data_IF_913484992190
#
_entry.id   IF_913484992190
#
_cell.length_a   1.000
_cell.length_b   1.000
_cell.length_c   1.000
_cell.angle_alpha   90.00
_cell.angle_beta   90.00
_cell.angle_gamma   90.00
#
_symmetry.space_group_name_H-M   'P 1'
#
loop_
_entity.id
_entity.type
_entity.pdbx_description
1 polymer ?
#
# COMPACT_ATOMS: atom_id res chain seq x y z
N UNK A 1 -16.24 77.81 -16.34
CA UNK A 1 -15.59 77.48 -15.49
C UNK A 1 -15.78 76.30 -14.57
N UNK A 2 -15.96 75.01 -14.39
CA UNK A 2 -16.14 74.15 -13.39
C UNK A 2 -15.41 73.56 -13.35
N UNK A 3 -14.60 73.21 -12.48
CA UNK A 3 -13.89 72.27 -11.83
C UNK A 3 -14.08 71.32 -11.33
N UNK A 4 -13.87 70.26 -11.35
CA UNK A 4 -14.23 68.70 -11.41
C UNK A 4 -13.55 67.85 -10.39
N UNK A 5 -13.69 67.85 -9.41
CA UNK A 5 -11.84 66.75 -8.74
C UNK A 5 -12.38 65.82 -8.75
N UNK A 6 -11.61 64.84 -9.71
CA UNK A 6 -10.83 63.50 -9.47
C UNK A 6 -10.92 62.64 -8.19
N UNK A 7 -12.01 61.91 -8.23
CA UNK A 7 -11.80 60.70 -7.03
C UNK A 7 -10.03 60.28 -7.10
N UNK A 8 -9.43 59.63 -6.35
CA UNK A 8 -8.42 58.61 -6.75
C UNK A 8 -8.68 57.37 -6.13
N UNK A 9 -8.92 56.51 -7.20
CA UNK A 9 -9.63 55.09 -7.37
C UNK A 9 -8.11 54.88 -6.32
N UNK A 10 -8.06 54.18 -5.11
CA UNK A 10 -6.91 53.90 -3.68
C UNK A 10 -7.27 52.38 -4.54
N UNK A 11 -5.65 51.48 -5.04
CA UNK A 11 -5.09 50.82 -4.99
C UNK A 11 -5.41 49.77 -4.07
N UNK A 12 -6.39 48.46 -3.98
CA UNK A 12 -6.22 47.60 -3.33
C UNK A 12 -5.12 47.12 -3.17
N UNK A 13 -4.78 47.05 -1.41
CA UNK A 13 -3.33 46.37 -1.11
C UNK A 13 -2.70 45.33 -1.46
N UNK A 14 -1.51 45.02 -2.25
CA UNK A 14 -0.45 43.41 -2.41
C UNK A 14 -0.58 42.75 -1.19
N UNK A 15 -1.16 41.52 -1.85
CA UNK A 15 -1.16 40.42 -0.45
C UNK A 15 0.38 40.15 -0.52
N UNK A 16 0.54 40.06 0.74
CA UNK A 16 2.03 39.31 1.01
C UNK A 16 2.52 38.03 0.42
N UNK A 17 3.57 37.85 -0.44
CA UNK A 17 3.50 36.41 -0.84
C UNK A 17 3.47 35.54 0.50
N UNK A 18 2.60 34.46 -0.08
CA UNK A 18 2.61 33.22 0.42
C UNK A 18 4.14 32.90 0.82
N UNK A 19 4.41 32.81 2.67
CA UNK A 19 5.17 32.34 2.48
C UNK A 19 5.45 30.72 1.76
N UNK A 20 6.25 30.55 1.32
CA UNK A 20 6.66 29.18 0.39
C UNK A 20 6.88 28.33 1.91
N UNK A 21 5.78 27.36 1.93
CA UNK A 21 6.14 26.07 3.02
C UNK A 21 7.60 25.51 2.37
N UNK A 22 8.41 25.86 3.46
CA UNK A 22 9.80 25.11 3.08
C UNK A 22 9.55 23.23 3.15
N UNK A 23 9.82 23.05 1.93
CA UNK A 23 9.33 21.65 1.58
C UNK A 23 10.10 20.89 2.88
N UNK A 24 9.98 19.97 3.67
CA UNK A 24 10.65 19.02 4.20
C UNK A 24 11.54 18.15 2.71
N UNK A 25 12.98 18.35 3.31
CA UNK A 25 13.75 18.28 2.42
C UNK A 25 13.32 16.73 2.20
N UNK A 26 12.64 16.37 0.76
CA UNK A 26 12.46 15.24 0.29
C UNK A 26 14.31 14.70 0.43
N UNK A 27 14.12 13.86 1.79
CA UNK A 27 15.18 12.75 0.82
C UNK A 27 14.84 11.76 0.02
N UNK A 28 15.98 12.48 -0.66
CA UNK A 28 15.96 11.56 -2.50
C UNK A 28 16.04 9.75 -1.82
N UNK A 29 15.55 9.31 -1.24
CA UNK A 29 15.60 7.87 -1.54
C UNK A 29 16.94 7.46 -2.51
N UNK A 30 18.25 7.01 -1.97
CA UNK A 30 19.24 6.88 -2.95
C UNK A 30 18.62 5.85 -4.04
N UNK A 31 18.85 6.23 -5.19
CA UNK A 31 17.97 5.46 -6.42
C UNK A 31 18.66 3.62 -6.04
N UNK A 32 16.98 2.90 -5.75
CA UNK A 32 16.97 1.83 -5.30
C UNK A 32 18.01 0.60 -6.10
N UNK A 33 17.88 0.97 -7.37
CA UNK A 33 18.84 -0.03 -8.33
C UNK A 33 20.30 0.13 -8.09
N UNK A 34 20.61 1.69 -7.81
CA UNK A 34 22.04 1.43 -7.26
C UNK A 34 22.53 0.94 -6.43
N UNK A 35 21.87 1.42 -5.25
CA UNK A 35 22.09 0.00 -4.13
C UNK A 35 22.24 -0.77 -4.14
N UNK A 36 21.36 -1.18 -4.48
CA UNK A 36 21.10 -3.42 -4.87
C UNK A 36 21.97 -3.66 -5.63
N UNK A 37 22.66 -3.05 -6.99
CA UNK A 37 23.65 -3.98 -7.40
C UNK A 37 24.81 -3.45 -6.63
N UNK A 38 25.42 -2.44 -5.94
CA UNK A 38 26.48 -2.10 -5.27
C UNK A 38 26.71 -3.49 -4.18
N UNK A 39 25.66 -3.96 -3.32
CA UNK A 39 25.08 -4.95 -2.62
C UNK A 39 25.49 -5.75 -3.35
N UNK A 40 24.85 -6.24 -4.59
CA UNK A 40 25.28 -7.49 -5.24
C UNK A 40 26.44 -7.47 -5.45
N UNK A 41 27.15 -6.42 -5.89
CA UNK A 41 28.66 -6.34 -6.01
C UNK A 41 29.76 -6.84 -5.32
N UNK A 42 29.34 -6.69 -3.62
CA UNK A 42 30.19 -6.81 -2.93
C UNK A 42 29.98 -8.17 -2.43
N UNK A 43 28.94 -8.73 -2.52
CA UNK A 43 28.63 -10.12 -2.14
C UNK A 43 29.20 -10.95 -3.36
N UNK A 44 28.67 -11.16 -4.50
CA UNK A 44 29.81 -11.18 -5.32
C UNK A 44 31.88 -11.34 -5.11
N UNK A 45 31.99 -10.26 -5.17
CA UNK A 45 33.60 -10.54 -4.55
C UNK A 45 33.72 -10.82 -3.68
N UNK A 46 33.12 -11.17 -2.31
CA UNK A 46 33.44 -11.62 -1.23
C UNK A 46 33.30 -12.89 -1.36
N UNK A 47 32.67 -13.80 -2.04
CA UNK A 47 32.55 -15.35 -2.67
C UNK A 47 33.70 -15.17 -3.42
N UNK A 48 34.85 -14.41 -4.49
CA UNK A 48 35.61 -14.76 -5.05
C UNK A 48 36.84 -14.55 -4.45
N UNK A 49 37.08 -13.61 -3.29
CA UNK A 49 37.65 -13.77 -2.66
C UNK A 49 37.79 -14.51 -1.51
N UNK A 50 37.07 -15.44 -0.90
CA UNK A 50 37.07 -16.48 -0.11
C UNK A 50 37.17 -17.74 -1.15
N UNK A 51 37.05 -18.17 -2.26
CA UNK A 51 37.46 -19.17 -3.14
C UNK A 51 39.03 -18.64 -3.75
N UNK A 52 39.39 -17.85 -3.85
CA UNK A 52 40.87 -17.54 -3.77
C UNK A 52 41.75 -17.99 -3.07
N UNK A 53 41.34 -17.56 -1.58
CA UNK A 53 41.94 -18.38 -0.34
C UNK A 53 42.01 -19.31 -0.49
N UNK A 54 40.99 -20.11 -0.51
CA UNK A 54 40.70 -21.85 -0.59
C UNK A 54 42.00 -22.35 -2.01
N UNK A 55 41.66 -21.74 -2.82
CA UNK A 55 42.50 -22.11 -4.04
C UNK A 55 43.98 -21.97 -3.74
N UNK A 56 44.49 -20.59 -2.87
CA UNK A 56 45.82 -20.16 -2.60
C UNK A 56 46.42 -21.62 -1.29
N UNK A 57 45.65 -21.69 -0.48
CA UNK A 57 46.02 -22.51 0.66
C UNK A 57 46.23 -24.36 -0.13
N UNK A 58 44.83 -24.31 -1.59
CA UNK A 58 45.49 -25.97 -1.88
C UNK A 58 46.03 -25.49 -2.88
N UNK A 59 46.72 -24.88 -3.60
CA UNK A 59 48.05 -24.41 -4.12
C UNK A 59 49.31 -24.81 -3.64
N UNK A 60 49.20 -23.86 -2.55
CA UNK A 60 50.83 -24.41 -1.53
C UNK A 60 50.33 -25.39 -0.75
N UNK A 61 49.13 -26.07 -0.24
CA UNK A 61 49.87 -27.80 -0.16
C UNK A 61 49.94 -28.43 -0.83
N UNK A 62 49.87 -28.25 -1.93
CA UNK A 62 49.74 -29.04 -3.09
C UNK A 62 51.40 -29.19 -3.86
N UNK A 63 51.90 -28.40 -3.97
CA UNK A 63 53.09 -27.92 -4.06
C UNK A 63 54.15 -28.38 -3.08
N UNK A 64 53.54 -28.17 -1.63
CA UNK A 64 54.69 -28.49 -0.25
C UNK A 64 54.01 -30.32 -0.22
N UNK A 65 53.59 -30.97 -0.53
CA UNK A 65 53.56 -32.14 -0.54
C UNK A 65 54.55 -33.19 -0.76
N UNK A 66 55.48 -34.12 -0.11
CA UNK A 66 56.01 -35.12 0.24
C UNK A 66 55.91 -35.82 -0.17
N UNK A 67 56.90 -35.79 -1.73
CA UNK A 67 57.01 -36.63 -3.25
C UNK A 67 57.14 -35.88 -4.42
N UNK A 68 56.63 -34.84 -4.79
CA UNK A 68 56.65 -33.86 -5.98
C UNK A 68 58.22 -32.77 -5.91
N UNK A 69 59.39 -33.42 -6.08
CA UNK A 69 60.16 -32.13 -5.93
C UNK A 69 60.41 -30.92 -7.22
N UNK A 70 59.43 -30.46 -7.63
CA UNK A 70 59.75 -29.67 -8.82
C UNK A 70 60.65 -29.36 -9.08
N UNK A 71 61.87 -28.84 -10.28
CA UNK A 71 62.89 -28.53 -10.17
C UNK A 71 62.97 -27.00 -10.13
N UNK A 72 61.90 -26.20 -10.01
CA UNK A 72 61.48 -24.76 -10.46
C UNK A 72 60.60 -24.37 -9.26
N UNK A 73 60.88 -24.95 -8.08
CA UNK A 73 60.49 -24.64 -6.25
C UNK A 73 60.61 -23.10 -5.62
N UNK A 74 61.94 -22.53 -6.03
CA UNK A 74 61.48 -21.14 -5.65
C UNK A 74 60.80 -20.33 -6.61
N UNK A 75 60.45 -20.52 -7.72
CA UNK A 75 60.25 -19.77 -8.71
C UNK A 75 58.76 -20.11 -8.81
N UNK A 76 58.08 -21.09 -8.32
CA UNK A 76 56.72 -21.51 -7.86
C UNK A 76 56.41 -21.24 -6.47
N UNK A 77 57.31 -20.78 -5.35
CA UNK A 77 57.21 -20.44 -4.38
C UNK A 77 56.69 -18.71 -4.24
N UNK A 78 57.53 -18.07 -5.27
CA UNK A 78 57.74 -16.57 -5.50
C UNK A 78 56.40 -16.17 -6.20
N UNK A 79 55.82 -17.35 -6.97
CA UNK A 79 54.32 -16.67 -7.61
C UNK A 79 53.55 -16.96 -6.78
N UNK A 80 53.67 -18.27 -5.21
CA UNK A 80 52.48 -18.69 -4.64
C UNK A 80 52.61 -16.71 -3.83
N UNK A 81 53.91 -16.12 -4.05
CA UNK A 81 54.00 -15.03 -2.74
C UNK A 81 53.26 -14.12 -3.07
N UNK A 82 53.63 -14.09 -4.31
CA UNK A 82 52.94 -12.77 -5.25
C UNK A 82 51.39 -12.95 -5.32
N UNK A 83 50.74 -13.74 -5.58
CA UNK A 83 49.76 -14.24 -5.28
C UNK A 83 48.77 -14.01 -4.19
N UNK A 84 49.54 -14.47 -3.17
CA UNK A 84 49.26 -14.06 -1.56
C UNK A 84 49.19 -12.91 -0.94
N UNK A 85 50.30 -12.10 -1.53
CA UNK A 85 50.00 -10.66 -1.48
C UNK A 85 48.89 -10.02 -2.11
N UNK A 86 48.23 -9.93 -3.63
CA UNK A 86 47.69 -9.95 -3.96
C UNK A 86 46.24 -9.78 -3.98
N UNK A 87 46.04 -11.35 -3.08
CA UNK A 87 44.75 -11.92 -2.52
C UNK A 87 44.51 -11.06 -1.40
N UNK A 88 45.60 -10.66 -0.45
CA UNK A 88 45.51 -9.93 0.71
C UNK A 88 45.15 -8.13 0.66
N UNK A 89 45.88 -7.76 -0.46
CA UNK A 89 45.39 -6.60 -0.94
C UNK A 89 44.25 -6.33 -1.66
N UNK A 90 43.26 -7.21 -2.62
CA UNK A 90 41.97 -7.34 -2.38
C UNK A 90 40.96 -7.53 -1.51
N UNK A 91 41.08 -8.16 -0.43
CA UNK A 91 40.32 -8.72 0.87
C UNK A 91 40.79 -7.22 1.45
N UNK A 92 42.12 -6.78 2.19
CA UNK A 92 41.80 -5.12 2.88
C UNK A 92 40.80 -3.88 2.12
N UNK A 93 41.20 -4.06 0.70
CA UNK A 93 39.77 -3.20 0.05
C UNK A 93 38.70 -3.35 -0.20
N UNK A 94 38.49 -4.83 -0.29
CA UNK A 94 37.45 -5.21 0.19
C UNK A 94 36.32 -5.22 1.45
N UNK A 95 37.04 -5.09 2.24
CA UNK A 95 37.02 -5.04 4.07
C UNK A 95 36.94 -3.46 4.79
N UNK A 96 37.21 -2.48 3.37
CA UNK A 96 37.74 -1.25 3.76
C UNK A 96 36.13 -0.49 2.68
N UNK A 97 35.64 -1.51 2.24
CA UNK A 97 34.16 -0.85 1.38
C UNK A 97 34.84 -0.32 -0.13
N UNK A 98 36.27 -0.43 -0.83
CA UNK A 98 36.30 -0.39 -1.88
C UNK A 98 35.59 -1.28 -3.11
N UNK A 99 34.79 -1.20 -3.13
CA UNK A 99 34.44 -1.98 -4.46
C UNK A 99 35.36 -2.12 -6.18
N UNK A 100 36.02 -2.69 -6.40
CA UNK A 100 36.52 -3.01 -7.81
C UNK A 100 35.50 -2.15 -9.13
N UNK A 101 36.48 -1.28 -9.47
CA UNK A 101 35.75 -0.96 -10.70
C UNK A 101 35.64 -1.70 -11.88
N UNK A 102 34.78 -1.90 -12.65
CA UNK A 102 34.88 -3.11 -13.83
C UNK A 102 36.25 -3.09 -14.46
N UNK A 103 37.09 -1.67 -15.09
CA UNK A 103 38.20 -2.42 -15.64
C UNK A 103 39.13 -2.80 -14.30
N UNK A 104 38.81 -2.85 -12.82
CA UNK A 104 40.19 -3.29 -12.19
C UNK A 104 39.41 -5.23 -12.36
N UNK A 105 38.60 -5.03 -12.50
CA UNK A 105 37.79 -6.60 -12.07
C UNK A 105 38.22 -7.23 -13.41
N UNK A 106 38.63 -6.78 -14.61
CA UNK A 106 38.86 -7.07 -15.48
C UNK A 106 40.76 -7.37 -15.79
N UNK A 107 41.26 -6.61 -15.29
CA UNK A 107 42.66 -6.92 -14.50
C UNK A 107 43.00 -7.75 -13.88
N UNK A 108 41.79 -8.02 -12.72
CA UNK A 108 42.10 -9.04 -11.51
C UNK A 108 42.02 -10.43 -11.90
N UNK A 109 40.69 -10.83 -13.24
CA UNK A 109 40.68 -11.83 -13.74
C UNK A 109 41.94 -11.98 -14.63
N UNK A 110 42.66 -11.32 -15.47
CA UNK A 110 43.39 -11.56 -16.51
C UNK A 110 45.07 -11.62 -15.60
N UNK A 111 45.00 -11.45 -14.01
CA UNK A 111 46.48 -11.97 -13.02
C UNK A 111 45.80 -13.05 -12.63
N UNK A 112 44.52 -12.76 -12.20
CA UNK A 112 44.40 -14.65 -11.62
C UNK A 112 44.44 -15.60 -12.83
N UNK A 113 44.36 -15.34 -13.99
CA UNK A 113 44.81 -16.54 -15.47
C UNK A 113 46.20 -16.28 -15.43
N UNK A 114 47.00 -15.94 -15.68
CA UNK A 114 48.06 -15.14 -15.77
C UNK A 114 49.36 -15.89 -14.39
N UNK A 115 48.75 -15.82 -13.04
CA UNK A 115 49.13 -17.05 -12.11
C UNK A 115 49.16 -18.28 -12.07
N UNK A 116 47.69 -18.40 -12.34
CA UNK A 116 47.39 -19.70 -12.26
C UNK A 116 47.57 -20.99 -14.01
N UNK A 117 48.40 -19.94 -15.01
CA UNK A 117 48.86 -20.63 -16.28
C UNK A 117 50.57 -20.60 -15.76
N UNK A 118 51.04 -19.98 -14.92
CA UNK A 118 52.26 -19.87 -14.60
C UNK A 118 52.61 -20.89 -13.67
N UNK A 119 51.50 -21.26 -12.70
CA UNK A 119 52.14 -22.19 -11.84
C UNK A 119 51.73 -23.52 -12.59
N UNK A 120 50.93 -23.81 -13.39
CA UNK A 120 50.62 -24.84 -14.07
C UNK A 120 51.74 -25.31 -14.94
N UNK A 121 52.50 -24.40 -15.50
CA UNK A 121 53.57 -24.28 -16.17
C UNK A 121 54.64 -25.27 -15.69
N UNK A 122 55.27 -24.25 -14.47
CA UNK A 122 55.99 -24.29 -13.67
C UNK A 122 56.06 -25.55 -12.15
N UNK A 123 54.54 -26.27 -12.64
CA UNK A 123 54.40 -27.78 -12.11
C UNK A 123 54.35 -28.87 -12.87
N UNK A 124 54.75 -28.63 -14.19
CA UNK A 124 54.13 -30.02 -15.02
C UNK A 124 53.67 -29.74 -16.47
N UNK A 125 53.14 -28.41 -16.03
CA UNK A 125 52.12 -28.36 -17.76
C UNK A 125 51.07 -28.99 -18.19
N UNK A 126 50.51 -29.96 -18.90
CA UNK A 126 49.29 -30.91 -18.70
C UNK A 126 49.48 -31.99 -17.67
N UNK A 127 50.57 -32.34 -16.89
CA UNK A 127 50.48 -33.06 -15.76
C UNK A 127 50.61 -32.35 -14.61
N UNK A 128 50.29 -31.00 -14.61
CA UNK A 128 50.25 -30.55 -13.05
C UNK A 128 48.77 -30.64 -12.37
N UNK A 129 48.92 -31.12 -11.68
CA UNK A 129 47.53 -31.06 -10.59
C UNK A 129 46.80 -29.43 -10.17
N UNK A 130 47.69 -28.74 -10.56
CA UNK A 130 47.16 -27.04 -10.28
C UNK A 130 46.10 -26.77 -11.52
N UNK A 131 46.09 -27.57 -12.13
CA UNK A 131 45.10 -27.75 -13.51
C UNK A 131 43.59 -27.45 -13.48
N UNK A 132 43.17 -27.85 -11.90
CA UNK A 132 41.88 -27.84 -11.53
C UNK A 132 41.77 -26.32 -10.57
N UNK A 133 42.90 -25.37 -10.78
CA UNK A 133 42.51 -24.26 -10.29
C UNK A 133 41.81 -23.51 -11.53
N UNK A 134 42.04 -23.82 -12.83
CA UNK A 134 41.42 -23.03 -13.94
C UNK A 134 39.79 -23.45 -13.82
N UNK A 135 39.31 -24.20 -13.46
CA UNK A 135 37.64 -24.11 -12.72
C UNK A 135 37.34 -23.45 -12.09
N UNK A 136 38.01 -23.11 -10.85
CA UNK A 136 37.90 -21.75 -10.51
C UNK A 136 37.60 -20.38 -10.79
N UNK A 137 38.60 -20.28 -11.35
CA UNK A 137 39.14 -18.95 -12.35
C UNK A 137 37.67 -18.46 -13.10
N UNK A 138 36.86 -19.97 -14.01
CA UNK A 138 36.29 -19.95 -15.03
C UNK A 138 34.95 -20.17 -14.02
N UNK A 139 34.78 -20.48 -13.04
CA UNK A 139 33.21 -19.82 -12.04
C UNK A 139 33.38 -18.59 -11.51
N UNK A 140 34.79 -18.08 -10.76
CA UNK A 140 34.53 -16.42 -10.42
C UNK A 140 34.29 -15.56 -11.49
N UNK A 141 34.60 -15.60 -12.60
CA UNK A 141 34.40 -15.00 -14.26
C UNK A 141 32.88 -14.79 -14.45
N UNK A 142 31.45 -16.17 -14.15
CA UNK A 142 30.76 -16.66 -14.12
C UNK A 142 29.73 -15.23 -13.26
N UNK A 143 30.27 -15.38 -12.37
CA UNK A 143 29.66 -14.57 -11.15
C UNK A 143 30.17 -12.94 -11.49
N UNK A 144 30.85 -12.96 -12.04
CA UNK A 144 31.25 -11.54 -12.17
C UNK A 144 30.89 -10.77 -13.72
N UNK A 145 30.78 -11.81 -14.69
CA UNK A 145 30.56 -11.20 -16.17
C UNK A 145 29.34 -11.85 -16.63
N UNK A 146 28.62 -12.88 -16.07
CA UNK A 146 27.80 -13.74 -16.36
C UNK A 146 28.51 -15.06 -17.43
N UNK A 147 27.50 -15.24 -18.07
CA UNK A 147 27.77 -16.42 -19.15
C UNK A 147 28.72 -16.17 -19.97
N UNK A 148 28.65 -15.22 -20.97
CA UNK A 148 29.68 -14.16 -22.16
C UNK A 148 30.76 -14.19 -21.28
N UNK A 149 30.98 -13.50 -20.04
CA UNK A 149 32.61 -13.83 -19.41
C UNK A 149 33.14 -15.22 -18.87
N UNK A 150 32.14 -15.93 -18.85
CA UNK A 150 33.01 -17.20 -18.53
C UNK A 150 33.19 -18.33 -19.58
N UNK A 151 32.51 -18.21 -20.79
CA UNK A 151 32.90 -18.80 -21.94
C UNK A 151 33.93 -17.94 -22.74
N UNK A 152 34.11 -16.26 -23.12
CA UNK A 152 35.30 -15.72 -22.78
C UNK A 152 36.85 -16.21 -21.91
N UNK A 153 36.28 -16.47 -20.91
CA UNK A 153 37.60 -17.05 -19.64
C UNK A 153 37.98 -18.72 -19.86
N UNK A 154 37.10 -19.28 -20.23
CA UNK A 154 37.39 -20.81 -20.83
C UNK A 154 38.16 -20.70 -22.12
N UNK A 155 38.17 -19.94 -22.87
CA UNK A 155 38.66 -20.20 -24.14
C UNK A 155 40.08 -19.41 -24.53
N UNK A 156 40.06 -18.39 -23.60
CA UNK A 156 40.96 -17.80 -23.28
C UNK A 156 42.24 -19.19 -22.44
N UNK A 157 41.72 -19.47 -21.66
CA UNK A 157 42.85 -20.72 -20.63
C UNK A 157 42.70 -21.51 -21.02
N UNK A 158 42.00 -21.74 -22.26
CA UNK A 158 41.73 -23.01 -23.18
C UNK A 158 43.22 -22.81 -24.12
N UNK A 159 43.28 -21.61 -24.76
CA UNK A 159 44.47 -21.17 -25.89
C UNK A 159 45.82 -21.14 -24.93
N UNK A 160 45.59 -20.31 -24.06
CA UNK A 160 47.15 -20.43 -23.03
C UNK A 160 47.59 -22.02 -22.81
N UNK A 161 46.68 -23.03 -22.31
CA UNK A 161 46.55 -24.48 -22.07
C UNK A 161 47.37 -25.08 -23.16
N UNK A 162 47.05 -24.97 -23.78
CA UNK A 162 47.26 -25.11 -25.89
C UNK A 162 48.64 -24.90 -25.77
N UNK A 163 49.09 -23.61 -25.27
CA UNK A 163 50.46 -23.01 -25.90
C UNK A 163 51.61 -23.55 -24.76
N UNK A 164 51.44 -23.96 -23.42
CA UNK A 164 52.06 -24.28 -22.48
C UNK A 164 52.68 -25.47 -22.87
N UNK A 165 51.72 -26.34 -24.34
CA UNK A 165 51.65 -27.92 -24.38
C UNK A 165 52.65 -27.86 -25.36
N UNK A 166 52.67 -26.64 -26.33
CA UNK A 166 53.62 -27.00 -27.52
C UNK A 166 54.96 -26.77 -27.30
N UNK A 167 54.93 -25.80 -25.65
CA UNK A 167 55.86 -24.87 -25.24
C UNK A 167 57.14 -25.62 -24.19
N UNK A 168 56.24 -26.57 -24.15
CA UNK A 168 57.20 -27.51 -23.70
C UNK A 168 58.02 -28.75 -23.79
N UNK A 169 57.58 -29.13 -25.51
CA UNK A 169 58.39 -29.83 -26.45
C UNK A 169 57.74 -31.34 -26.56
N UNK A 170 56.80 -31.71 -26.10
CA UNK A 170 56.05 -32.48 -25.58
C UNK A 170 55.77 -33.31 -26.94
N UNK A 171 56.09 -34.47 -27.52
CA UNK A 171 55.59 -35.57 -28.14
C UNK A 171 54.37 -35.62 -27.49
N UNK A 172 53.38 -35.38 -28.50
CA UNK A 172 51.75 -35.13 -28.93
C UNK A 172 51.63 -36.63 -28.55
N UNK A 173 51.52 -37.60 -27.94
CA UNK A 173 51.09 -39.03 -27.21
C UNK A 173 50.01 -39.18 -27.47
N UNK A 174 49.18 -39.67 -27.30
CA UNK A 174 47.70 -40.29 -28.14
C UNK A 174 47.06 -40.12 -26.52
N UNK A 175 48.25 -40.53 -25.00
CA UNK A 175 47.55 -40.20 -24.10
C UNK A 175 47.47 -38.75 -23.73
N UNK A 176 48.54 -37.45 -24.08
CA UNK A 176 48.46 -36.46 -23.78
C UNK A 176 47.38 -35.91 -24.24
N UNK A 177 47.10 -35.56 -25.67
CA UNK A 177 45.85 -35.30 -26.69
C UNK A 177 44.62 -35.71 -25.55
N UNK A 178 44.61 -37.06 -25.34
CA UNK A 178 42.92 -37.01 -24.72
C UNK A 178 43.19 -36.27 -23.35
N UNK A 179 44.29 -35.95 -22.12
CA UNK A 179 43.79 -35.71 -21.46
C UNK A 179 43.68 -34.11 -21.55
N UNK A 180 44.00 -33.63 -22.92
CA UNK A 180 44.28 -32.50 -23.33
C UNK A 180 42.56 -31.70 -23.71
N UNK A 181 42.14 -32.87 -24.37
CA UNK A 181 40.97 -32.70 -24.96
C UNK A 181 39.73 -33.21 -23.71
N UNK A 182 40.47 -34.02 -22.38
CA UNK A 182 39.16 -34.06 -21.63
C UNK A 182 39.29 -33.10 -20.60
N UNK A 183 40.07 -31.97 -20.54
CA UNK A 183 40.16 -30.84 -19.75
C UNK A 183 39.69 -29.55 -20.76
N UNK A 184 39.65 -29.28 -21.61
CA UNK A 184 38.88 -28.66 -22.64
C UNK A 184 37.82 -28.77 -22.40
N UNK A 185 37.22 -29.87 -23.10
CA UNK A 185 35.81 -29.99 -22.76
C UNK A 185 35.20 -29.69 -21.37
N UNK A 186 35.69 -29.83 -20.60
CA UNK A 186 35.42 -29.79 -18.98
C UNK A 186 35.29 -27.80 -18.69
N UNK A 187 36.35 -27.26 -19.04
CA UNK A 187 36.55 -26.11 -19.28
C UNK A 187 35.03 -25.56 -20.00
N UNK A 188 34.61 -25.79 -20.96
CA UNK A 188 33.08 -25.00 -21.70
C UNK A 188 32.28 -26.08 -20.74
N UNK A 189 32.29 -27.31 -20.02
CA UNK A 189 31.08 -27.65 -19.43
C UNK A 189 31.01 -27.14 -18.44
N UNK A 190 31.95 -26.62 -17.54
CA UNK A 190 31.78 -25.43 -16.43
C UNK A 190 31.56 -24.41 -16.61
N UNK A 191 32.25 -23.59 -17.69
CA UNK A 191 31.76 -22.12 -18.23
C UNK A 191 30.30 -22.02 -18.06
N UNK A 192 29.58 -23.09 -19.24
CA UNK A 192 28.35 -22.95 -19.25
C UNK A 192 27.30 -23.30 -18.52
N UNK A 193 27.94 -24.15 -17.41
CA UNK A 193 26.65 -24.74 -16.63
C UNK A 193 26.95 -23.09 -15.11
N UNK A 194 28.45 -23.00 -15.35
CA UNK A 194 28.24 -21.83 -13.95
C UNK A 194 28.01 -20.32 -14.53
N UNK A 195 27.80 -20.42 -15.63
CA UNK A 195 27.07 -19.19 -16.58
C UNK A 195 25.64 -18.92 -16.33
N UNK A 196 25.24 -20.78 -17.15
CA UNK A 196 23.86 -20.43 -16.48
C UNK A 196 22.79 -20.52 -15.13
N UNK A 197 24.01 -20.94 -14.72
CA UNK A 197 23.49 -20.79 -13.23
C UNK A 197 23.45 -19.14 -12.52
N UNK A 198 24.50 -18.89 -12.85
CA UNK A 198 24.77 -16.95 -12.53
C UNK A 198 23.82 -16.54 -13.16
N UNK A 199 23.37 -17.28 -14.29
CA UNK A 199 22.27 -16.02 -15.15
C UNK A 199 20.84 -16.03 -14.72
N UNK A 200 20.15 -17.27 -14.07
CA UNK A 200 19.03 -17.86 -13.53
C UNK A 200 18.93 -16.99 -11.90
N UNK A 201 19.94 -16.89 -11.21
CA UNK A 201 20.14 -16.94 -10.06
C UNK A 201 19.74 -14.73 -10.03
N UNK A 202 20.51 -14.08 -10.93
CA UNK A 202 20.51 -13.01 -11.22
C UNK A 202 18.53 -12.64 -11.61
N UNK A 203 17.89 -13.79 -12.50
CA UNK A 203 16.94 -13.33 -13.21
C UNK A 203 15.91 -13.52 -11.93
N UNK A 204 15.63 -14.66 -11.27
CA UNK A 204 15.29 -14.61 -10.16
C UNK A 204 15.13 -14.06 -8.78
N UNK A 205 16.19 -13.56 -8.62
CA UNK A 205 16.07 -12.34 -7.62
C UNK A 205 15.44 -11.29 -7.89
N UNK A 206 15.33 -10.84 -9.57
CA UNK A 206 14.92 -9.61 -9.93
C UNK A 206 13.62 -9.73 -10.06
N UNK A 207 13.03 -10.98 -10.66
CA UNK A 207 11.47 -11.71 -10.36
C UNK A 207 11.20 -11.36 -8.62
N UNK A 208 11.66 -11.32 -7.76
CA UNK A 208 11.74 -11.56 -6.43
C UNK A 208 11.48 -10.34 -5.96
N UNK A 209 12.42 -9.44 -6.49
CA UNK A 209 12.33 -7.86 -5.93
C UNK A 209 11.20 -7.47 -6.79
N UNK A 210 10.95 -7.20 -7.96
CA UNK A 210 9.45 -6.73 -8.65
C UNK A 210 8.08 -7.12 -7.56
N UNK A 211 8.21 -8.57 -7.73
CA UNK A 211 6.74 -8.95 -6.69
C UNK A 211 6.91 -8.26 -5.18
N UNK A 212 8.00 -7.98 -4.56
CA UNK A 212 8.04 -7.73 -3.41
C UNK A 212 7.25 -5.95 -3.53
N UNK A 213 8.09 -5.40 -4.57
CA UNK A 213 7.35 -4.14 -4.42
C UNK A 213 6.15 -4.00 -5.38
N UNK A 214 5.64 -4.42 -5.27
CA UNK A 214 4.18 -4.59 -6.26
C UNK A 214 3.52 -4.90 -5.20
N UNK A 215 3.40 -5.56 -4.04
CA UNK A 215 2.90 -6.17 -3.58
C UNK A 215 2.70 -4.34 -2.22
N UNK A 216 4.12 -3.59 -1.84
CA UNK A 216 4.34 -2.82 -1.21
C UNK A 216 3.85 -1.82 -1.55
N UNK A 217 3.37 -1.74 -2.77
CA UNK A 217 3.11 -0.90 -3.96
C UNK A 217 1.31 -0.58 -3.47
N UNK A 218 0.81 -1.85 -3.72
CA UNK A 218 -0.54 -2.00 -3.40
C UNK A 218 -0.88 -1.55 -2.12
N UNK A 219 -0.61 -2.43 -0.99
CA UNK A 219 -0.84 -2.09 0.41
C UNK A 219 -0.57 -0.58 0.96
N UNK A 220 0.64 0.05 -0.02
CA UNK A 220 0.31 1.58 0.15
C UNK A 220 -0.37 2.41 -0.22
N UNK A 221 -0.67 2.45 -1.75
CA UNK A 221 -2.27 2.65 -1.90
C UNK A 221 -3.53 2.49 -1.19
N UNK A 222 -3.16 0.85 -0.46
CA UNK A 222 -4.89 0.96 0.54
C UNK A 222 -4.27 1.84 1.74
N UNK A 223 -3.54 2.01 2.38
CA UNK A 223 -3.32 2.72 3.23
C UNK A 223 -3.43 4.08 3.13
N UNK A 224 -3.07 4.65 1.68
CA UNK A 224 -3.83 6.24 1.72
C UNK A 224 -4.87 6.28 1.35
N UNK A 225 -5.31 5.34 0.44
CA UNK A 225 -7.16 5.62 0.67
C UNK A 225 -7.85 5.62 1.86
N UNK A 226 -7.45 4.90 2.86
CA UNK A 226 -7.84 4.71 4.12
C UNK A 226 -7.98 6.54 4.88
N UNK A 227 -6.19 6.37 4.42
CA UNK A 227 -6.43 7.99 5.62
C UNK A 227 -6.69 8.92 4.88
N UNK A 228 -6.92 9.20 3.51
CA UNK A 228 -7.52 9.77 2.19
C UNK A 228 -8.78 9.90 3.23
N UNK A 229 -9.91 8.97 2.95
CA UNK A 229 -11.12 9.11 3.58
C UNK A 229 -11.12 9.20 4.89
N UNK A 230 -10.31 8.95 6.10
CA UNK A 230 -10.19 9.32 6.97
C UNK A 230 -9.82 10.74 7.59
N UNK A 231 -9.14 11.64 6.57
CA UNK A 231 -8.97 12.92 6.70
C UNK A 231 -10.52 14.01 6.42
N UNK A 232 -11.54 13.50 4.78
CA UNK A 232 -12.44 13.64 4.36
C UNK A 232 -13.34 13.83 5.27
N UNK A 233 -13.43 12.89 5.89
CA UNK A 233 -13.98 12.72 7.52
C UNK A 233 -14.18 13.74 7.82
N UNK A 234 -13.16 13.78 8.94
CA UNK A 234 -12.38 15.00 9.52
C UNK A 234 -12.88 16.20 9.36
N UNK A 235 -12.85 16.50 7.87
CA UNK A 235 -12.76 17.82 7.34
C UNK A 235 -14.57 18.17 7.16
N UNK A 236 -15.34 16.99 7.10
CA UNK A 236 -16.75 17.45 6.94
C UNK A 236 -17.21 17.17 7.90
N UNK A 237 -17.03 16.34 9.33
CA UNK A 237 -17.31 16.73 10.37
C UNK A 237 -16.84 18.22 11.03
N UNK A 238 -16.06 18.69 10.90
CA UNK A 238 -16.17 20.09 11.12
C UNK A 238 -16.22 21.06 10.53
N UNK A 239 -16.68 20.76 9.21
CA UNK A 239 -17.97 21.87 8.16
C UNK A 239 -18.94 21.59 8.78
N UNK A 240 -19.98 20.45 8.80
CA UNK A 240 -20.95 20.01 9.90
C UNK A 240 -21.25 20.37 10.96
N UNK A 241 -20.37 20.42 12.08
CA UNK A 241 -20.70 20.86 13.39
C UNK A 241 -20.76 22.53 13.43
N UNK A 242 -19.60 23.52 12.94
CA UNK A 242 -19.23 24.83 12.81
C UNK A 242 -20.65 25.34 12.20
N UNK A 243 -21.60 24.52 11.54
CA UNK A 243 -22.53 25.60 10.34
C UNK A 243 -23.81 25.66 11.44
N UNK A 244 -24.44 24.63 12.25
CA UNK A 244 -25.47 24.58 13.85
C UNK A 244 -24.74 25.54 14.61
N UNK A 245 -23.34 25.51 14.96
CA UNK A 245 -23.21 26.10 16.15
C UNK A 245 -22.97 27.85 15.43
N UNK A 246 -23.15 28.23 14.56
CA UNK A 246 -23.09 29.47 14.10
C UNK A 246 -24.25 30.06 14.20
N UNK A 247 -24.89 29.25 13.54
CA UNK A 247 -26.49 30.01 14.33
C UNK A 247 -26.69 29.65 15.22
N UNK A 248 -26.76 28.81 16.18
CA UNK A 248 -27.13 29.12 17.63
C UNK A 248 -26.71 30.20 18.28
N UNK A 249 -25.18 30.64 18.06
CA UNK A 249 -24.27 31.47 18.44
C UNK A 249 -24.31 32.91 18.16
N UNK A 250 -25.33 32.87 16.51
CA UNK A 250 -25.86 34.09 16.04
C UNK A 250 -27.43 34.56 16.67
N UNK A 251 -27.85 34.13 16.96
CA UNK A 251 -29.04 33.83 17.54
C UNK A 251 -29.36 34.52 18.88
N UNK A 252 -28.27 33.60 20.02
CA UNK A 252 -27.77 34.07 21.20
C UNK A 252 -27.61 35.30 20.84
N UNK A 253 -26.40 35.42 20.23
CA UNK A 253 -26.01 37.34 20.70
C UNK A 253 -26.95 37.96 20.00
N UNK A 254 -28.37 37.70 19.11
CA UNK A 254 -29.13 38.83 18.44
C UNK A 254 -30.27 38.74 19.64
N UNK A 255 -30.30 37.63 20.52
CA UNK A 255 -31.22 37.81 21.85
C UNK A 255 -30.46 38.49 22.92
N UNK A 256 -29.41 38.66 23.02
CA UNK A 256 -28.60 39.33 24.10
C UNK A 256 -28.78 40.88 23.36
N UNK A 257 -28.61 41.17 22.18
CA UNK A 257 -28.16 42.73 21.71
C UNK A 257 -29.19 43.35 21.72
N UNK A 258 -30.84 42.48 20.99
CA UNK A 258 -31.79 43.16 21.23
C UNK A 258 -32.80 43.49 22.22
N UNK A 259 -32.03 42.58 23.40
CA UNK A 259 -33.11 42.46 24.64
C UNK A 259 -34.72 42.30 24.50
N UNK A 260 -35.06 43.27 25.31
CA UNK A 260 -36.57 43.23 25.33
C UNK A 260 -37.05 43.92 23.85
N UNK A 261 -36.47 44.48 23.39
CA UNK A 261 -36.68 45.13 22.04
C UNK A 261 -37.11 44.08 20.81
N UNK A 262 -36.98 42.66 21.30
CA UNK A 262 -36.98 41.78 19.99
C UNK A 262 -38.52 41.55 19.96
N UNK A 263 -39.32 41.59 18.74
CA UNK A 263 -40.54 41.30 18.91
C UNK A 263 -40.90 39.74 19.35
N UNK A 264 -42.07 39.36 20.40
CA UNK A 264 -42.60 38.49 21.08
C UNK A 264 -42.33 36.99 19.67
N UNK A 265 -42.89 37.11 18.67
CA UNK A 265 -42.74 36.35 17.46
C UNK A 265 -41.33 36.05 17.30
N UNK A 266 -40.58 36.56 17.27
CA UNK A 266 -39.31 36.89 16.46
C UNK A 266 -38.08 36.21 17.61
N UNK A 267 -38.77 36.50 18.98
CA UNK A 267 -37.88 35.69 20.34
C UNK A 267 -38.33 34.20 20.67
N UNK A 268 -39.72 34.28 19.96
CA UNK A 268 -40.30 32.45 20.24
C UNK A 268 -39.55 31.59 19.08
N UNK A 269 -39.76 32.44 17.56
CA UNK A 269 -38.45 31.84 16.24
C UNK A 269 -37.17 31.07 16.78
N UNK A 270 -36.77 32.58 17.14
CA UNK A 270 -35.41 32.42 17.92
C UNK A 270 -34.92 31.03 18.89
N UNK A 271 -35.81 30.81 19.72
CA UNK A 271 -36.12 29.49 20.78
C UNK A 271 -35.84 28.36 19.77
N UNK A 272 -36.86 28.32 19.41
CA UNK A 272 -37.85 27.15 17.72
C UNK A 272 -36.24 26.91 17.38
N UNK A 273 -35.35 27.57 16.93
CA UNK A 273 -34.73 27.64 16.16
C UNK A 273 -33.19 27.57 16.51
N UNK A 274 -33.15 27.58 17.89
CA UNK A 274 -31.62 27.37 18.70
C UNK A 274 -32.53 25.86 19.50
N UNK A 275 -32.92 25.39 19.83
CA UNK A 275 -33.85 23.67 20.26
C UNK A 275 -33.56 23.01 19.01
N UNK A 276 -33.91 23.55 17.55
CA UNK A 276 -33.72 22.59 16.40
C UNK A 276 -32.23 22.49 15.94
N UNK A 277 -31.72 23.41 16.08
CA UNK A 277 -29.92 23.04 15.77
C UNK A 277 -29.16 22.28 16.81
N UNK A 278 -29.46 22.78 18.19
CA UNK A 278 -29.19 21.95 19.29
C UNK A 278 -29.89 20.18 19.26
N UNK A 279 -30.18 20.11 18.77
CA UNK A 279 -30.81 18.68 18.90
C UNK A 279 -30.12 17.66 17.43
N UNK A 280 -30.09 19.01 16.45
CA UNK A 280 -29.70 18.69 15.01
C UNK A 280 -27.86 18.15 15.81
N UNK A 281 -27.41 19.13 16.40
CA UNK A 281 -26.00 18.55 16.81
C UNK A 281 -25.77 17.61 17.63
N UNK A 282 -26.66 17.25 18.39
CA UNK A 282 -26.80 16.25 19.36
C UNK A 282 -26.86 14.67 18.42
N UNK A 283 -28.03 15.01 17.38
CA UNK A 283 -27.66 13.33 16.80
C UNK A 283 -26.41 13.44 15.85
N UNK A 284 -25.94 14.82 14.92
CA UNK A 284 -24.59 14.43 14.44
C UNK A 284 -23.04 13.98 15.26
N UNK A 285 -22.95 14.53 17.02
CA UNK A 285 -22.27 13.83 17.88
C UNK A 285 -22.36 12.13 18.14
N UNK A 286 -24.09 11.82 18.32
CA UNK A 286 -24.51 10.39 18.33
C UNK A 286 -23.90 9.54 16.41
N UNK A 287 -24.00 10.20 16.06
CA UNK A 287 -23.74 9.50 14.84
C UNK A 287 -21.92 9.15 14.87
N UNK A 288 -21.35 9.99 15.05
CA UNK A 288 -19.79 10.47 14.79
C UNK A 288 -19.18 9.25 15.64
N UNK A 289 -20.01 9.42 17.08
CA UNK A 289 -19.45 8.31 18.31
C UNK A 289 -19.81 6.76 17.97
N UNK A 290 -21.30 6.42 17.66
CA UNK A 290 -21.32 5.62 16.83
C UNK A 290 -20.57 5.03 15.82
N UNK A 291 -19.94 5.70 15.00
CA UNK A 291 -19.14 5.26 13.36
C UNK A 291 -17.47 5.34 14.30
N UNK A 292 -17.28 5.99 15.10
CA UNK A 292 -15.86 5.75 15.96
C UNK A 292 -16.19 4.25 16.65
N UNK A 293 -17.04 3.90 17.34
CA UNK A 293 -17.02 2.94 18.10
C UNK A 293 -17.39 1.24 16.80
N UNK A 294 -17.95 2.06 15.43
CA UNK A 294 -17.67 0.93 15.02
C UNK A 294 -16.44 0.18 14.06
N UNK A 295 -15.77 1.36 13.58
CA UNK A 295 -14.68 1.68 13.39
C UNK A 295 -13.49 0.79 13.99
N UNK A 296 -13.45 0.75 15.78
CA UNK A 296 -12.77 0.39 16.33
C UNK A 296 -12.96 -0.95 16.81
N UNK A 297 -14.34 -1.36 16.55
CA UNK A 297 -14.37 -3.05 17.00
C UNK A 297 -15.15 -2.63 18.29
N UNK A 298 -15.36 -1.94 19.02
CA UNK A 298 -15.58 -1.76 20.56
C UNK A 298 -17.31 -1.74 20.54
N UNK A 299 -18.10 -1.89 19.41
CA UNK A 299 -19.23 -2.01 19.50
C UNK A 299 -20.03 -3.17 19.97
N UNK A 300 -20.87 -3.39 21.05
CA UNK A 300 -21.26 -4.69 21.43
C UNK A 300 -23.15 -4.46 21.37
N UNK A 301 -23.83 -4.94 20.44
CA UNK A 301 -25.07 -5.37 19.73
C UNK A 301 -25.60 -6.29 21.03
N UNK A 302 -26.72 -5.58 22.18
CA UNK A 302 -27.81 -6.55 22.85
C UNK A 302 -29.05 -6.90 21.83
N UNK A 303 -28.59 -7.89 21.14
CA UNK A 303 -29.77 -8.53 19.98
C UNK A 303 -30.81 -9.30 21.10
N UNK A 304 -31.71 -8.61 21.16
CA UNK A 304 -32.96 -9.27 21.92
C UNK A 304 -34.29 -9.30 21.02
N UNK A 305 -35.35 -9.70 21.13
CA UNK A 305 -36.64 -9.48 20.49
C UNK A 305 -36.97 -8.30 20.94
N UNK A 306 -37.53 -7.46 19.86
CA UNK A 306 -37.95 -5.81 19.59
C UNK A 306 -39.13 -5.68 19.27
N UNK A 307 -39.70 -5.03 20.08
CA UNK A 307 -41.10 -5.06 20.03
C UNK A 307 -41.53 -3.89 18.76
N UNK A 308 -41.52 -4.15 17.39
CA UNK A 308 -41.12 -3.03 16.76
C UNK A 308 -42.13 -1.87 16.31
N UNK A 309 -43.81 -2.10 17.22
CA UNK A 309 -44.54 -1.04 17.59
C UNK A 309 -43.81 0.42 17.93
N UNK A 310 -43.07 -0.14 19.37
CA UNK A 310 -42.54 0.69 20.04
C UNK A 310 -41.42 1.16 19.87
N UNK A 311 -40.68 0.69 19.08
CA UNK A 311 -39.58 1.39 18.90
C UNK A 311 -39.56 2.24 17.63
N UNK A 312 -40.62 1.65 16.28
CA UNK A 312 -41.08 3.44 15.73
C UNK A 312 -41.39 4.49 15.87
N UNK A 313 -42.57 4.20 17.35
CA UNK A 313 -43.54 5.35 17.65
C UNK A 313 -42.54 5.65 18.67
N UNK A 314 -41.58 5.52 19.05
CA UNK A 314 -40.69 6.27 20.10
C UNK A 314 -39.70 7.17 19.30
N UNK A 315 -39.19 6.48 18.01
CA UNK A 315 -38.36 7.48 16.57
C UNK A 315 -39.30 8.11 16.34
N UNK A 316 -40.74 8.23 16.00
CA UNK A 316 -41.42 9.08 15.45
C UNK A 316 -41.37 10.14 16.24
N UNK A 317 -41.63 9.86 17.48
CA UNK A 317 -41.63 11.11 18.74
C UNK A 317 -40.68 11.92 18.91
N UNK A 318 -39.55 12.01 18.54
CA UNK A 318 -38.12 12.81 18.59
C UNK A 318 -38.45 13.56 17.25
N UNK A 319 -39.11 13.71 16.20
CA UNK A 319 -38.89 14.31 14.86
C UNK A 319 -40.85 15.02 15.12
N UNK A 320 -41.86 14.79 16.20
CA UNK A 320 -43.02 15.55 16.28
C UNK A 320 -43.10 16.82 16.15
N UNK A 321 -41.72 17.99 16.65
CA UNK A 321 -41.31 18.85 16.84
C UNK A 321 -41.13 19.63 15.77
N UNK A 322 -40.34 19.22 14.62
CA UNK A 322 -40.23 19.38 13.25
C UNK A 322 -40.74 18.49 12.27
N UNK A 323 -41.60 18.25 12.47
CA UNK A 323 -42.86 17.72 11.21
C UNK A 323 -44.10 17.16 12.22
N UNK A 324 -45.37 17.66 11.67
CA UNK A 324 -46.41 17.28 11.90
C UNK A 324 -46.24 15.77 12.34
N UNK A 325 -47.18 15.21 12.78
CA UNK A 325 -47.35 13.66 13.46
C UNK A 325 -48.33 13.35 12.34
N UNK A 326 -49.14 14.15 11.57
CA UNK A 326 -50.09 13.38 11.00
C UNK A 326 -49.44 13.11 9.30
N UNK A 327 -48.09 13.76 9.00
CA UNK A 327 -47.15 13.01 7.99
C UNK A 327 -46.69 11.52 7.83
N UNK A 328 -46.79 11.00 9.37
CA UNK A 328 -46.33 9.60 9.64
C UNK A 328 -47.72 8.52 9.16
N UNK A 329 -47.49 7.60 8.26
CA UNK A 329 -48.41 6.25 8.29
C UNK A 329 -47.69 5.35 8.31
N UNK A 330 -48.25 4.30 9.38
CA UNK A 330 -47.41 3.40 10.11
C UNK A 330 -48.02 2.31 10.20
N UNK A 331 -47.65 1.07 9.32
CA UNK A 331 -48.54 0.07 9.45
C UNK A 331 -48.17 -1.60 9.98
N UNK A 332 -48.10 -2.05 10.70
CA UNK A 332 -47.24 -3.53 11.02
C UNK A 332 -48.36 -4.44 11.06
N UNK A 333 -47.42 -5.48 10.29
CA UNK A 333 -48.43 -6.75 10.11
C UNK A 333 -48.03 -7.46 11.89
N UNK A 334 -49.38 -8.29 12.05
CA UNK A 334 -49.59 -9.13 13.51
C UNK A 334 -48.19 -9.75 13.45
N UNK A 335 -47.69 -10.29 12.69
CA UNK A 335 -47.01 -11.07 12.66
C UNK A 335 -45.53 -10.39 12.14
N UNK A 336 -45.00 -9.48 12.34
CA UNK A 336 -44.08 -8.67 12.29
C UNK A 336 -44.14 -7.77 13.52
N UNK A 337 -44.73 -8.00 14.84
CA UNK A 337 -44.43 -7.48 16.02
C UNK A 337 -43.37 -7.50 16.36
N UNK A 338 -42.54 -8.32 16.24
CA UNK A 338 -41.10 -8.56 17.00
C UNK A 338 -39.72 -8.53 16.17
N UNK A 339 -38.39 -8.24 15.79
CA UNK A 339 -38.00 -8.59 15.23
C UNK A 339 -36.76 -8.58 16.12
N UNK A 340 -35.33 -9.45 16.40
CA UNK A 340 -34.36 -9.46 16.82
C UNK A 340 -33.40 -8.13 16.58
N UNK A 341 -33.09 -7.87 17.28
CA UNK A 341 -31.90 -6.55 17.23
C UNK A 341 -31.87 -5.87 18.98
N UNK A 342 -30.96 -4.98 18.73
CA UNK A 342 -30.75 -4.20 19.65
C UNK A 342 -31.47 -2.96 19.20
N UNK A 343 -32.53 -2.51 20.77
CA UNK A 343 -33.21 -1.52 20.30
C UNK A 343 -32.87 -0.12 20.17
N UNK A 344 -32.23 0.00 20.83
CA UNK A 344 -31.37 1.49 20.56
C UNK A 344 -30.52 1.85 19.27
N UNK A 345 -30.23 0.55 18.88
CA UNK A 345 -29.17 0.93 17.41
C UNK A 345 -30.62 0.60 16.40
N UNK A 346 -31.60 0.29 16.35
CA UNK A 346 -32.52 -0.26 15.23
C UNK A 346 -33.21 1.26 15.46
N UNK A 347 -33.45 1.84 16.99
CA UNK A 347 -33.61 3.01 16.57
C UNK A 347 -32.69 4.30 15.96
N UNK A 348 -31.81 4.37 16.26
CA UNK A 348 -30.60 5.22 15.11
C UNK A 348 -31.08 4.88 13.79
N UNK A 349 -30.96 3.62 13.40
CA UNK A 349 -31.01 3.22 12.55
C UNK A 349 -32.25 4.23 11.43
N UNK A 350 -33.82 3.61 12.04
CA UNK A 350 -34.95 4.58 11.88
C UNK A 350 -34.88 5.63 12.04
N UNK A 351 -33.95 6.80 12.98
CA UNK A 351 -33.87 7.93 13.14
C UNK A 351 -33.24 8.61 11.42
N UNK A 352 -32.11 7.34 11.27
CA UNK A 352 -31.22 7.73 9.82
C UNK A 352 -32.47 7.89 8.50
N UNK A 353 -32.94 7.07 8.62
CA UNK A 353 -33.87 6.33 7.64
C UNK A 353 -35.53 7.62 7.53
N UNK A 354 -35.86 8.37 8.52
CA UNK A 354 -37.01 9.07 8.48
C UNK A 354 -36.30 10.56 8.83
N UNK A 355 -35.25 10.91 9.27
CA UNK A 355 -34.75 12.23 8.40
C UNK A 355 -34.17 12.52 7.24
N UNK A 356 -33.54 11.08 6.55
CA UNK A 356 -34.08 11.03 4.93
C UNK A 356 -34.79 11.40 4.53
N UNK A 357 -36.05 10.73 5.14
CA UNK A 357 -37.01 10.77 3.77
C UNK A 357 -37.56 12.19 4.21
N UNK A 358 -37.76 12.87 5.54
CA UNK A 358 -38.56 14.16 5.88
C UNK A 358 -37.33 15.04 5.18
N UNK A 359 -36.06 15.00 5.10
CA UNK A 359 -35.03 15.97 4.38
C UNK A 359 -36.00 15.87 2.86
N UNK A 360 -35.64 15.39 2.05
CA UNK A 360 -35.75 14.79 1.07
C UNK A 360 -37.06 14.83 0.09
N UNK A 361 -38.39 14.69 0.78
CA UNK A 361 -39.90 15.12 0.28
C UNK A 361 -40.58 16.19 0.71
N UNK A 362 -41.39 16.91 -0.06
CA UNK A 362 -41.96 17.97 0.52
C UNK A 362 -42.51 17.82 1.70
N UNK A 363 -43.01 19.03 2.40
CA UNK A 363 -43.37 19.06 3.72
C UNK A 363 -44.72 18.23 4.02
N UNK A 364 -46.02 18.48 2.57
CA UNK A 364 -47.01 18.02 2.64
C UNK A 364 -47.30 16.39 2.27
N UNK A 365 -46.36 16.17 1.99
CA UNK A 365 -46.27 14.59 1.42
C UNK A 365 -45.82 13.74 2.71
N UNK A 366 -46.45 12.75 2.59
CA UNK A 366 -46.78 11.30 3.83
C UNK A 366 -45.26 10.59 3.94
N UNK A 367 -44.72 10.15 4.76
CA UNK A 367 -43.68 9.60 5.14
C UNK A 367 -44.31 7.63 5.97
N UNK A 368 -43.93 6.78 4.65
CA UNK A 368 -45.22 5.78 5.36
C UNK A 368 -43.88 4.86 5.83
N UNK A 369 -44.17 3.77 6.65
CA UNK A 369 -43.74 2.76 7.47
C UNK A 369 -44.08 1.51 7.53
N UNK A 370 -43.54 0.70 6.81
CA UNK A 370 -44.45 -0.60 6.89
C UNK A 370 -43.79 -1.62 7.26
N UNK A 371 -43.70 -2.25 8.43
CA UNK A 371 -43.43 -3.64 8.65
C UNK A 371 -44.41 -4.95 8.65
N UNK A 372 -43.50 -6.02 7.58
CA UNK A 372 -44.51 -7.00 7.67
C UNK A 372 -43.10 -8.24 7.71
N UNK A 373 -44.09 -9.36 7.90
CA UNK A 373 -43.10 -10.15 7.95
C UNK A 373 -42.76 -11.06 6.53
N UNK A 374 -41.32 -11.31 6.21
CA UNK A 374 -41.04 -12.42 4.87
C UNK A 374 -39.89 -13.35 5.29
N UNK A 375 -40.75 -14.76 5.73
CA UNK A 375 -39.89 -15.89 5.86
C UNK A 375 -39.49 -15.93 7.39
N UNK A 376 -38.05 -15.95 7.51
CA UNK A 376 -37.23 -15.71 8.69
C UNK A 376 -37.31 -14.39 9.22
N UNK A 377 -37.97 -13.38 8.21
CA UNK A 377 -37.22 -11.96 8.55
C UNK A 377 -38.19 -11.06 8.22
N UNK A 378 -37.94 -10.28 9.43
CA UNK A 378 -39.19 -8.81 9.53
C UNK A 378 -38.70 -7.67 8.34
N UNK A 379 -39.82 -7.63 7.44
CA UNK A 379 -38.47 -6.44 6.57
C UNK A 379 -40.01 -4.98 6.84
N UNK A 380 -38.92 -3.92 7.01
CA UNK A 380 -39.50 -2.39 7.84
C UNK A 380 -38.79 -1.89 6.25
N UNK A 381 -39.59 -1.22 6.10
CA UNK A 381 -39.68 -0.32 4.91
C UNK A 381 -40.05 1.09 5.19
N UNK A 382 -39.46 1.93 4.75
CA UNK A 382 -39.65 3.12 5.37
C UNK A 382 -39.44 4.02 3.44
N UNK A 383 -40.77 4.55 3.43
CA UNK A 383 -41.45 5.27 2.06
C UNK A 383 -41.26 6.51 1.94
N UNK A 384 -40.41 7.35 1.04
CA UNK A 384 -40.77 9.17 0.89
C UNK A 384 -41.30 9.00 -0.71
N UNK A 385 -41.63 10.47 -0.77
CA UNK A 385 -42.31 10.66 -2.60
C UNK A 385 -40.92 11.91 -2.23
N UNK A 386 -39.61 11.86 -2.21
CA UNK A 386 -38.81 12.68 -2.48
C UNK A 386 -38.28 11.96 -3.99
N UNK A 387 -37.10 12.83 -4.24
CA UNK A 387 -36.71 12.57 -5.79
C UNK A 387 -36.07 10.97 -5.43
N UNK A 388 -36.52 10.40 -6.70
CA UNK A 388 -36.09 9.08 -6.73
C UNK A 388 -34.66 9.10 -6.88
N UNK A 389 -33.77 7.91 -6.36
CA UNK A 389 -32.24 7.65 -6.46
C UNK A 389 -32.74 6.74 -7.70
N UNK A 390 -31.37 6.88 -8.78
CA UNK A 390 -31.09 6.62 -10.09
C UNK A 390 -30.61 4.96 -9.43
N UNK A 391 -31.31 3.85 -9.85
CA UNK A 391 -30.70 2.78 -9.78
C UNK A 391 -29.23 2.60 -9.75
N UNK A 392 -28.48 3.08 -10.70
CA UNK A 392 -26.86 3.05 -10.48
C UNK A 392 -25.83 3.56 -9.18
N UNK A 393 -26.98 4.40 -8.51
CA UNK A 393 -26.32 4.54 -7.42
C UNK A 393 -27.09 3.92 -6.14
N UNK A 394 -28.05 3.01 -6.12
CA UNK A 394 -28.75 2.26 -5.14
C UNK A 394 -28.16 2.09 -4.24
N UNK A 395 -27.10 1.40 -4.18
CA UNK A 395 -26.03 0.45 -3.67
C UNK A 395 -24.56 1.47 -3.00
N UNK A 396 -24.40 2.64 -3.65
CA UNK A 396 -23.69 3.93 -3.49
C UNK A 396 -24.28 4.89 -2.45
N UNK A 397 -25.08 5.11 -2.50
CA UNK A 397 -25.41 5.88 -1.05
C UNK A 397 -25.60 5.00 -0.29
N UNK A 398 -25.50 4.04 0.08
CA UNK A 398 -25.19 3.43 1.60
C UNK A 398 -23.18 3.62 1.42
N UNK A 399 -22.80 4.12 0.83
CA UNK A 399 -20.96 4.21 1.43
C UNK A 399 -20.98 5.29 1.63
N UNK A 400 -19.92 5.36 2.55
CA UNK A 400 -19.02 6.64 3.80
C UNK A 400 -19.06 7.84 2.68
N UNK A 401 -19.79 8.91 3.67
CA UNK A 401 -19.47 10.19 2.65
C UNK A 401 -19.85 10.32 1.44
N UNK A 402 -21.04 9.40 0.59
CA UNK A 402 -21.78 9.50 -0.62
C UNK A 402 -22.92 10.15 -0.58
N UNK A 403 -22.71 11.12 -1.50
CA UNK A 403 -23.77 12.17 -1.63
C UNK A 403 -23.85 12.17 -3.19
N UNK A 404 -25.76 12.10 -3.40
CA UNK A 404 -25.72 12.14 -4.59
C UNK A 404 -25.75 13.63 -5.39
N UNK A 405 -24.90 13.79 -6.22
CA UNK A 405 -24.51 14.65 -7.11
C UNK A 405 -25.60 15.27 -7.59
N UNK A 406 -26.09 16.58 -6.93
CA UNK A 406 -26.84 17.21 -7.52
C UNK A 406 -26.98 19.11 -7.09
N UNK A 407 -26.37 19.78 -7.80
CA UNK A 407 -26.54 21.34 -7.30
C UNK A 407 -27.46 21.92 -6.67
N UNK A 408 -29.08 21.63 -6.67
CA UNK A 408 -29.66 21.45 -5.82
C UNK A 408 -29.98 20.90 -4.48
N UNK A 409 -29.37 20.21 -4.13
CA UNK A 409 -29.52 18.96 -2.68
C UNK A 409 -27.97 19.49 -2.16
N UNK A 410 -27.25 20.00 -2.64
CA UNK A 410 -26.34 20.80 -1.81
C UNK A 410 -27.12 21.80 -0.76
N UNK A 411 -28.15 22.43 -1.15
CA UNK A 411 -28.66 23.31 -0.09
C UNK A 411 -29.06 22.79 0.86
N UNK A 412 -29.42 21.55 0.95
CA UNK A 412 -30.15 20.76 2.24
C UNK A 412 -29.36 20.02 3.12
N UNK A 413 -28.01 20.06 2.85
CA UNK A 413 -26.46 19.60 4.00
C UNK A 413 -27.14 18.28 4.27
N UNK A 414 -25.96 17.81 4.90
CA UNK A 414 -26.48 16.33 5.34
C UNK A 414 -24.74 15.28 5.28
N UNK A 415 -24.51 15.11 6.26
CA UNK A 415 -22.65 14.45 6.16
C UNK A 415 -22.62 13.13 5.04
N UNK A 416 -23.83 12.50 4.61
CA UNK A 416 -23.71 11.38 3.72
C UNK A 416 -23.46 10.10 4.61
N UNK A 417 -23.43 10.63 6.50
CA UNK A 417 -22.93 9.42 7.17
C UNK A 417 -24.36 8.41 7.21
N UNK A 418 -25.28 8.98 7.46
CA UNK A 418 -27.02 8.29 8.00
C UNK A 418 -26.62 6.58 7.04
N UNK A 419 -27.18 6.73 6.39
CA UNK A 419 -26.86 6.06 5.63
C UNK A 419 -26.18 4.52 5.50
N UNK A 420 -24.67 4.99 5.49
CA UNK A 420 -23.67 4.14 6.03
C UNK A 420 -23.73 3.60 7.49
N UNK A 421 -24.48 4.21 8.56
CA UNK A 421 -24.10 4.30 9.63
C UNK A 421 -25.24 3.10 9.81
N UNK A 422 -26.42 3.45 9.24
CA UNK A 422 -27.73 2.28 9.25
C UNK A 422 -27.38 1.02 8.63
N UNK A 423 -26.62 1.16 7.26
CA UNK A 423 -26.22 -0.02 6.70
C UNK A 423 -24.98 -0.97 7.64
N UNK A 424 -24.20 -0.21 8.22
CA UNK A 424 -23.33 -0.64 9.32
C UNK A 424 -23.70 -1.32 10.27
N UNK A 425 -24.68 -1.08 10.97
CA UNK A 425 -25.78 -1.10 12.07
C UNK A 425 -26.90 -2.23 11.64
N UNK A 426 -26.91 -2.56 10.72
CA UNK A 426 -28.21 -3.50 10.52
C UNK A 426 -27.70 -4.80 9.66
N UNK A 427 -26.38 -4.37 9.39
CA UNK A 427 -25.41 -5.66 8.70
C UNK A 427 -24.79 -6.66 10.01
N UNK A 428 -24.76 -5.83 10.86
CA UNK A 428 -23.99 -6.03 12.02
C UNK A 428 -25.27 -6.80 13.07
N UNK A 429 -26.38 -6.26 13.34
CA UNK A 429 -27.35 -7.42 13.34
C UNK A 429 -28.02 -8.06 12.66
N UNK A 430 -27.22 -9.28 12.06
CA UNK A 430 -27.58 -9.80 10.96
C UNK A 430 -28.47 -9.69 9.93
N UNK A 431 -28.78 -8.63 10.12
CA UNK A 431 -29.70 -8.29 8.88
C UNK A 431 -29.46 -7.48 7.23
N UNK A 432 -30.34 -7.06 6.60
CA UNK A 432 -29.95 -6.26 5.17
C UNK A 432 -30.60 -5.27 5.13
N UNK A 433 -30.28 -3.84 4.49
CA UNK A 433 -30.37 -2.71 4.31
C UNK A 433 -30.43 -2.49 2.56
N UNK A 434 -31.56 -2.25 2.07
CA UNK A 434 -31.06 -1.50 0.58
C UNK A 434 -32.57 -0.65 0.19
N UNK A 435 -32.41 0.01 -0.96
CA UNK A 435 -33.39 0.54 -1.93
C UNK A 435 -34.39 0.05 -2.87
N UNK A 436 -35.55 -0.15 -2.10
CA UNK A 436 -36.32 -0.80 -3.51
C UNK A 436 -36.76 0.38 -4.23
N UNK A 437 -36.30 -0.04 -6.14
CA UNK A 437 -36.65 0.92 -6.97
C UNK A 437 -37.99 0.73 -7.67
N UNK A 438 -38.50 -0.06 -6.96
CA UNK A 438 -40.24 -0.83 -7.80
C UNK A 438 -41.17 0.73 -8.14
N UNK A 439 -40.83 1.63 -7.17
CA UNK A 439 -42.32 2.86 -7.56
C UNK A 439 -41.64 3.96 -8.39
N UNK A 440 -42.39 4.38 -8.67
CA UNK A 440 -42.14 4.88 -9.92
C UNK A 440 -41.78 6.68 -9.61
N UNK A 441 -42.31 6.77 -8.54
CA UNK A 441 -41.87 7.99 -7.82
C UNK A 441 -41.61 7.87 -6.26
N UNK A 442 -40.71 9.01 -5.66
CA UNK A 442 -40.05 8.42 -4.17
C UNK A 442 -39.22 7.25 -4.33
N UNK A 443 -38.38 7.09 -2.64
CA UNK A 443 -37.84 6.18 -2.85
C UNK A 443 -38.50 4.97 -1.24
N UNK A 444 -38.03 3.82 -1.67
CA UNK A 444 -38.08 2.97 -0.37
C UNK A 444 -37.04 2.48 0.23
N UNK A 445 -36.64 2.95 1.33
CA UNK A 445 -35.69 2.09 1.81
C UNK A 445 -35.91 0.93 2.95
N UNK A 446 -35.41 -0.31 2.33
CA UNK A 446 -36.07 -1.27 3.30
C UNK A 446 -35.29 -2.23 4.02
N UNK A 447 -35.19 -2.50 5.49
CA UNK A 447 -34.34 -3.06 6.18
C UNK A 447 -34.64 -4.59 6.60
N UNK A 448 -34.77 -5.46 6.67
CA UNK A 448 -34.68 -7.39 6.78
C UNK A 448 -33.91 -6.90 8.07
N UNK A 449 -34.47 -7.71 8.99
CA UNK A 449 -33.86 -7.93 10.45
C UNK A 449 -34.19 -9.53 10.48
N UNK A 450 -33.96 -10.24 11.03
CA UNK A 450 -34.16 -11.65 11.91
C UNK A 450 -35.55 -11.68 12.92
N UNK A 451 -36.25 -12.02 12.56
CA UNK A 451 -37.75 -12.25 13.16
C UNK A 451 -37.23 -13.18 14.77
N UNK A 452 -38.29 -13.16 15.28
CA UNK A 452 -38.24 -13.71 16.17
C UNK A 452 -38.84 -15.01 15.88
N UNK A 453 -38.58 -16.76 15.97
CA UNK A 453 -39.12 -17.87 15.57
C UNK A 453 -40.20 -18.51 16.84
#
# INVERSE_FOLDING_TARGET
>A
MSVTPQVAVGNPAARPPAESAQGTPHRTLPDLPTVLDRDRRAGVERVIELARWIVLVFAAVSVNFPGETSPNRPEVDLLLGVWAIFTLATTIALLTNHLPTRRLQYAMLALDIAIASGLVDLTGGFSSQLGLVFYLVIIASSLRFGLGGSLFCAASIAAIYLGIGFATGGQLDSSTVNLFAERLFLFMVIALISGLISREMVQSRARQLTHTYELEAVAFNELREVDRIKSDFMMLASHELRTPLTKIKAWISLMQDAGDRLPAGARDEGIRELRSESEHLARLTENLLCIAQLESGEIRLKTVAVEMDTVISQTIARFIESADRSRFVVTIAPDAAHAMADADRLALVLACLIDNALKFSPETELVRIVARRDGPYVVTEVQDNGRRIPDAEADRVFASFYQVESPLLRQRGGFGVGLYLARQLVERMGGRIWIDNTRVQGNTFVIALPGQL
#
